data_IF_057736837904
#
_entry.id   IF_057736837904
#
_cell.length_a   1.000
_cell.length_b   1.000
_cell.length_c   1.000
_cell.angle_alpha   90.00
_cell.angle_beta   90.00
_cell.angle_gamma   90.00
#
_symmetry.space_group_name_H-M   'P 1'
#
loop_
_entity.id
_entity.type
_entity.pdbx_description
1 polymer ?
#
# COMPACT_ATOMS: atom_id res chain seq x y z
N UNK A 1 18.91 -22.33 20.34
CA UNK A 1 19.79 -22.96 21.38
C UNK A 1 20.15 -23.94 19.89
N UNK A 2 20.61 -23.94 19.35
CA UNK A 2 21.05 -25.11 18.26
C UNK A 2 21.49 -26.42 18.22
N UNK A 3 20.48 -27.30 17.91
CA UNK A 3 20.91 -28.53 18.19
C UNK A 3 22.24 -28.75 17.89
N UNK A 4 22.83 -28.02 16.73
CA UNK A 4 24.26 -28.39 16.00
C UNK A 4 25.32 -27.68 16.90
N UNK A 5 25.35 -26.51 18.08
CA UNK A 5 25.68 -26.32 18.86
C UNK A 5 26.02 -27.52 19.98
N UNK A 6 25.05 -27.92 20.06
CA UNK A 6 24.98 -28.95 21.43
C UNK A 6 25.91 -30.32 20.74
N UNK A 7 25.74 -31.07 19.29
CA UNK A 7 26.25 -31.88 19.23
C UNK A 7 28.00 -31.17 18.89
N UNK A 8 28.68 -30.05 18.56
CA UNK A 8 30.02 -29.43 18.35
C UNK A 8 30.46 -29.93 19.77
N UNK A 9 29.72 -29.72 21.20
CA UNK A 9 30.21 -29.44 22.94
C UNK A 9 30.46 -31.45 22.83
N UNK A 10 29.16 -32.11 22.56
CA UNK A 10 29.89 -33.89 22.52
C UNK A 10 31.12 -34.53 22.24
N UNK A 11 30.82 -33.38 20.58
CA UNK A 11 32.31 -33.70 20.32
C UNK A 11 33.56 -33.56 20.86
N UNK A 12 33.58 -32.64 21.20
CA UNK A 12 34.48 -32.05 21.89
C UNK A 12 34.55 -32.97 23.49
N UNK A 13 33.49 -33.33 23.73
CA UNK A 13 33.53 -33.82 25.23
C UNK A 13 34.07 -35.57 24.83
N UNK A 14 34.05 -36.13 23.35
CA UNK A 14 34.25 -37.39 23.16
C UNK A 14 35.39 -37.59 23.04
N UNK A 15 35.99 -36.66 22.20
CA UNK A 15 37.53 -36.51 22.31
C UNK A 15 38.21 -36.36 23.28
N UNK A 16 37.57 -35.49 24.32
CA UNK A 16 38.62 -35.73 25.81
C UNK A 16 38.14 -37.08 26.31
N UNK A 17 37.53 -37.56 26.24
CA UNK A 17 37.07 -38.70 27.15
C UNK A 17 38.42 -40.15 26.09
N UNK A 18 38.44 -39.76 24.99
CA UNK A 18 39.47 -40.94 24.17
C UNK A 18 40.46 -40.67 24.44
N UNK A 19 41.30 -39.61 24.29
CA UNK A 19 42.66 -38.78 25.18
C UNK A 19 42.99 -39.93 26.85
N UNK A 20 42.13 -39.96 27.58
CA UNK A 20 42.09 -41.12 28.66
C UNK A 20 41.84 -42.58 28.36
N UNK A 21 41.51 -42.45 27.35
CA UNK A 21 41.04 -44.31 27.15
C UNK A 21 42.08 -45.05 25.96
N UNK A 22 42.55 -44.42 25.41
CA UNK A 22 43.36 -44.50 24.07
C UNK A 22 44.43 -45.15 24.65
N UNK A 23 45.25 -44.46 25.81
CA UNK A 23 45.99 -45.37 26.69
C UNK A 23 46.23 -47.15 26.76
N UNK A 24 44.77 -47.29 26.29
CA UNK A 24 44.73 -48.48 26.59
C UNK A 24 44.44 -49.52 25.25
N UNK A 25 43.51 -49.62 24.29
CA UNK A 25 42.85 -50.60 23.38
C UNK A 25 42.46 -50.32 22.21
N UNK A 26 43.96 -49.42 21.49
CA UNK A 26 43.79 -48.95 20.52
C UNK A 26 43.38 -49.12 19.06
N UNK A 27 42.88 -50.51 19.16
CA UNK A 27 42.65 -51.05 17.97
C UNK A 27 40.80 -51.38 17.69
N UNK A 28 40.01 -51.18 19.20
CA UNK A 28 38.90 -51.31 18.69
C UNK A 28 38.28 -49.98 18.74
N UNK A 29 39.14 -49.30 19.73
CA UNK A 29 38.71 -47.62 19.44
C UNK A 29 38.73 -46.63 18.31
N UNK A 30 39.31 -47.32 17.20
CA UNK A 30 39.57 -46.95 16.05
C UNK A 30 38.12 -46.85 14.92
N UNK A 31 37.53 -48.29 15.19
CA UNK A 31 36.41 -48.88 14.57
C UNK A 31 34.98 -47.97 15.54
N UNK A 32 35.17 -48.26 16.20
CA UNK A 32 33.78 -47.39 17.15
C UNK A 32 33.89 -45.56 16.73
N UNK A 33 35.12 -45.51 16.84
CA UNK A 33 35.46 -43.86 16.30
C UNK A 33 34.58 -43.68 14.83
N UNK A 34 35.20 -44.13 13.93
CA UNK A 34 34.66 -44.44 12.41
C UNK A 34 33.12 -44.15 12.28
N UNK A 35 32.55 -45.03 13.25
CA UNK A 35 31.37 -45.14 13.41
C UNK A 35 30.36 -44.01 14.18
N UNK A 36 30.81 -43.23 15.05
CA UNK A 36 30.54 -42.46 15.55
C UNK A 36 29.97 -41.27 14.63
N UNK A 37 31.57 -40.95 14.42
CA UNK A 37 32.17 -40.07 13.37
C UNK A 37 30.88 -39.64 11.78
N UNK A 38 30.47 -40.78 11.29
CA UNK A 38 29.83 -41.17 10.80
C UNK A 38 28.39 -41.00 10.85
N UNK A 39 27.47 -41.20 11.69
CA UNK A 39 26.56 -40.57 12.60
C UNK A 39 26.72 -39.30 12.95
N UNK A 40 27.49 -39.35 13.51
CA UNK A 40 27.51 -37.74 13.84
C UNK A 40 27.76 -36.85 12.24
N UNK A 41 28.04 -37.24 11.45
CA UNK A 41 28.46 -36.58 9.82
C UNK A 41 26.63 -36.71 9.46
N UNK A 42 26.04 -37.67 9.27
CA UNK A 42 24.59 -37.95 9.07
C UNK A 42 23.38 -36.98 9.92
N UNK A 43 23.87 -36.70 11.06
CA UNK A 43 22.76 -36.05 12.20
C UNK A 43 23.02 -34.34 11.64
N UNK A 44 24.38 -34.31 11.20
CA UNK A 44 24.77 -32.82 11.15
C UNK A 44 24.65 -32.30 9.73
N UNK A 45 24.45 -33.50 8.55
CA UNK A 45 24.14 -33.09 7.35
C UNK A 45 22.66 -32.68 7.25
N UNK A 46 21.75 -33.79 8.22
CA UNK A 46 20.35 -33.86 8.04
C UNK A 46 19.69 -32.61 8.73
N UNK A 47 20.56 -31.98 10.43
CA UNK A 47 20.07 -30.80 10.76
C UNK A 47 20.52 -29.79 9.63
N UNK A 48 21.67 -29.71 9.08
CA UNK A 48 21.68 -28.28 8.48
C UNK A 48 20.57 -28.63 7.15
N UNK A 49 19.98 -29.17 6.72
CA UNK A 49 18.95 -29.44 5.75
C UNK A 49 17.61 -29.21 5.94
N UNK A 50 17.06 -29.73 7.29
CA UNK A 50 16.39 -29.44 8.11
C UNK A 50 16.17 -27.59 8.07
N UNK A 51 17.62 -27.20 8.89
CA UNK A 51 17.42 -25.64 9.37
C UNK A 51 17.14 -24.69 7.82
N UNK A 52 17.64 -25.17 6.62
CA UNK A 52 17.87 -24.75 4.90
C UNK A 52 15.75 -24.60 4.77
N UNK A 53 15.65 -26.05 5.29
CA UNK A 53 14.03 -25.62 4.96
C UNK A 53 13.31 -24.71 5.68
N UNK A 54 13.47 -24.60 7.37
CA UNK A 54 12.86 -24.14 8.32
C UNK A 54 13.15 -22.34 7.47
N UNK A 55 14.46 -22.15 7.55
CA UNK A 55 14.59 -20.88 6.90
C UNK A 55 13.96 -20.41 5.80
N UNK A 56 13.68 -21.10 4.99
CA UNK A 56 12.95 -21.17 3.53
C UNK A 56 11.59 -20.65 3.90
N UNK A 57 10.91 -21.52 4.92
CA UNK A 57 9.58 -21.71 5.59
C UNK A 57 9.42 -19.96 6.07
N UNK A 58 10.58 -19.78 6.64
CA UNK A 58 10.66 -18.03 7.80
C UNK A 58 10.28 -17.15 6.63
N UNK A 59 11.46 -17.12 5.66
CA UNK A 59 11.39 -16.48 4.41
C UNK A 59 10.19 -16.19 3.34
N UNK A 60 9.48 -17.00 3.17
CA UNK A 60 8.15 -17.50 2.61
C UNK A 60 7.18 -16.78 3.41
N UNK A 61 7.09 -17.14 4.50
CA UNK A 61 6.13 -16.46 5.97
C UNK A 61 6.10 -15.18 5.92
N UNK A 62 7.87 -14.43 5.99
CA UNK A 62 7.65 -12.85 6.10
C UNK A 62 7.17 -12.10 4.62
N UNK A 63 7.91 -12.76 3.58
CA UNK A 63 7.04 -12.47 2.20
C UNK A 63 5.67 -12.30 2.01
N UNK A 64 4.70 -13.10 2.41
CA UNK A 64 3.45 -13.01 2.54
C UNK A 64 2.85 -12.58 3.55
N UNK A 65 3.19 -12.15 4.39
CA UNK A 65 2.50 -11.23 5.45
C UNK A 65 2.93 -10.08 4.72
N UNK A 66 4.11 -9.56 4.21
CA UNK A 66 4.07 -8.29 3.74
C UNK A 66 2.93 -7.91 2.64
N UNK A 67 2.76 -8.89 2.02
CA UNK A 67 2.10 -8.72 0.69
C UNK A 67 0.73 -8.83 1.14
N UNK A 68 0.76 -9.72 2.42
CA UNK A 68 -1.07 -9.49 2.72
C UNK A 68 -1.13 -8.10 3.12
N UNK A 69 -0.39 -7.66 4.26
CA UNK A 69 -0.04 -6.19 4.58
C UNK A 69 -0.55 -5.24 3.03
N UNK A 70 0.69 -5.27 1.87
CA UNK A 70 0.18 -4.51 0.95
C UNK A 70 -0.72 -4.52 -0.05
N UNK A 71 -1.66 -5.67 0.21
CA UNK A 71 -3.10 -5.89 -0.39
C UNK A 71 -3.95 -4.97 0.71
N UNK A 72 -3.72 -5.30 1.94
CA UNK A 72 -4.83 -4.66 2.73
C UNK A 72 -4.64 -3.43 2.54
N UNK A 73 -3.77 -3.14 2.41
CA UNK A 73 -3.46 -1.36 2.48
C UNK A 73 -3.91 -0.93 0.75
N UNK A 74 -4.11 -1.71 -0.24
CA UNK A 74 -4.37 -1.14 -1.43
C UNK A 74 -6.22 -2.00 -1.44
N UNK A 75 -6.80 -2.37 -0.69
CA UNK A 75 -7.97 -2.43 -0.67
C UNK A 75 -8.94 -1.77 0.37
N UNK A 76 -8.08 -1.40 1.67
CA UNK A 76 -8.85 0.03 2.29
C UNK A 76 -9.03 0.88 1.34
N UNK A 77 -8.11 1.45 0.30
CA UNK A 77 -7.83 2.59 -0.55
C UNK A 77 -8.91 2.37 -1.67
N UNK A 78 -8.95 1.43 -2.19
CA UNK A 78 -10.26 1.54 -2.98
C UNK A 78 -11.69 1.23 -2.41
N UNK A 79 -12.15 0.66 -1.47
CA UNK A 79 -12.80 1.11 -0.64
C UNK A 79 -13.10 2.35 -0.24
N UNK A 80 -12.11 3.03 0.07
CA UNK A 80 -12.55 4.61 0.22
C UNK A 80 -12.50 5.68 -0.63
N UNK A 81 -12.46 5.41 -2.09
CA UNK A 81 -12.48 5.57 -3.48
C UNK A 81 -13.87 5.73 -3.35
N UNK A 82 -14.22 4.23 -3.45
CA UNK A 82 -15.46 3.71 -3.64
C UNK A 82 -16.61 4.30 -3.03
N UNK A 83 -16.28 4.48 -1.54
CA UNK A 83 -17.03 5.20 -0.69
C UNK A 83 -17.44 6.58 -1.43
N UNK A 84 -16.22 6.83 -1.53
CA UNK A 84 -16.17 8.56 -2.05
C UNK A 84 -16.79 9.03 -3.33
N UNK A 85 -16.90 8.18 -4.49
CA UNK A 85 -17.55 8.10 -5.32
C UNK A 85 -19.36 8.05 -5.35
N UNK A 86 -19.67 6.88 -4.07
CA UNK A 86 -20.93 7.06 -4.12
C UNK A 86 -21.74 8.48 -3.77
N UNK A 87 -21.39 9.05 -2.89
CA UNK A 87 -21.72 10.55 -2.77
C UNK A 87 -21.51 11.52 -4.04
N UNK A 88 -21.76 11.36 -4.83
CA UNK A 88 -21.72 11.76 -6.15
C UNK A 88 -22.65 11.20 -6.58
N UNK A 89 -23.31 12.21 -7.85
CA UNK A 89 -24.32 11.79 -8.69
C UNK A 89 -23.90 12.50 -10.41
N UNK A 90 -24.10 11.82 -11.47
CA UNK A 90 -23.90 12.56 -12.80
C UNK A 90 -25.26 13.26 -12.92
N UNK A 91 -24.78 14.77 -13.09
CA UNK A 91 -25.98 16.08 -13.38
C UNK A 91 -25.83 16.73 -14.39
N UNK A 92 -26.61 17.51 -14.73
CA UNK A 92 -26.63 17.99 -16.07
C UNK A 92 -26.00 19.39 -15.78
N UNK A 93 -25.28 19.86 -16.24
CA UNK A 93 -24.81 21.02 -16.26
C UNK A 93 -25.44 22.20 -17.36
N UNK A 94 -25.40 21.71 -19.00
CA UNK A 94 -26.19 22.10 -20.27
C UNK A 94 -26.68 20.94 -20.66
N UNK A 95 -27.55 21.68 -21.51
CA UNK A 95 -27.91 20.55 -22.87
C UNK A 95 -26.53 19.63 -22.85
N UNK A 96 -26.97 18.30 -23.11
CA UNK A 96 -26.14 17.47 -23.54
C UNK A 96 -24.39 16.97 -22.49
N UNK A 97 -24.37 17.73 -21.67
CA UNK A 97 -23.13 18.11 -20.51
C UNK A 97 -23.84 17.70 -19.40
N UNK A 98 -22.52 16.70 -18.74
CA UNK A 98 -22.75 16.13 -17.89
C UNK A 98 -21.56 16.13 -16.74
N UNK A 99 -21.59 17.03 -15.55
CA UNK A 99 -20.71 16.27 -14.77
C UNK A 99 -20.98 15.81 -13.34
N UNK A 100 -20.18 15.49 -12.66
CA UNK A 100 -20.40 14.64 -11.35
C UNK A 100 -21.13 15.98 -10.10
N UNK A 101 -22.29 15.15 -9.49
CA UNK A 101 -22.48 16.80 -8.60
C UNK A 101 -22.48 15.96 -7.22
N UNK A 102 -22.27 16.47 -6.14
CA UNK A 102 -22.55 16.04 -5.08
C UNK A 102 -23.96 15.99 -4.84
N UNK A 103 -24.33 14.63 -3.85
CA UNK A 103 -25.37 14.21 -3.65
C UNK A 103 -26.31 15.13 -2.38
N UNK A 104 -27.65 16.04 -2.56
CA UNK A 104 -27.82 16.82 -1.03
C UNK A 104 -27.74 15.70 0.06
N UNK A 105 -28.10 14.76 0.30
CA UNK A 105 -27.58 13.87 1.52
C UNK A 105 -26.51 13.82 1.88
N UNK A 106 -25.07 13.53 1.27
CA UNK A 106 -24.08 13.87 1.45
C UNK A 106 -23.67 15.37 1.31
N UNK A 107 -24.13 16.36 1.75
CA UNK A 107 -23.55 17.82 1.30
C UNK A 107 -23.20 18.09 2.53
N UNK A 108 -23.81 17.82 3.69
CA UNK A 108 -23.40 18.33 4.94
C UNK A 108 -23.06 19.76 5.41
N UNK A 109 -21.79 20.16 5.39
CA UNK A 109 -21.27 21.36 4.89
C UNK A 109 -20.69 21.74 3.81
N UNK A 110 -20.20 21.14 2.77
CA UNK A 110 -19.51 21.38 1.58
C UNK A 110 -20.18 21.98 1.06
N UNK A 111 -19.84 23.20 0.18
CA UNK A 111 -20.35 24.13 -0.55
C UNK A 111 -20.61 23.13 -1.74
N UNK A 112 -21.90 23.51 -2.80
CA UNK A 112 -22.36 23.02 -3.51
C UNK A 112 -21.08 23.16 -4.66
N UNK A 113 -20.38 21.52 -5.31
CA UNK A 113 -19.37 21.80 -6.39
C UNK A 113 -19.50 20.67 -7.61
N UNK A 114 -19.24 20.85 -8.21
CA UNK A 114 -19.01 19.76 -9.44
C UNK A 114 -17.47 18.73 -9.47
N UNK A 115 -17.44 17.66 -10.19
CA UNK A 115 -15.79 17.26 -10.47
C UNK A 115 -16.07 16.54 -11.89
N UNK A 116 -14.86 16.20 -11.94
CA UNK A 116 -14.65 16.03 -13.73
C UNK A 116 -14.91 14.37 -13.46
N UNK A 117 -16.09 13.74 -14.07
CA UNK A 117 -16.49 12.45 -14.49
C UNK A 117 -15.57 11.75 -14.98
N UNK A 118 -14.75 12.08 -16.16
CA UNK A 118 -13.52 11.08 -16.48
C UNK A 118 -11.94 11.23 -15.40
N UNK A 119 -12.07 11.69 -15.10
CA UNK A 119 -10.72 11.73 -13.81
C UNK A 119 -11.60 11.02 -12.81
N UNK A 120 -12.88 11.09 -12.48
CA UNK A 120 -13.35 10.44 -11.11
C UNK A 120 -12.91 8.36 -11.36
N UNK A 121 -14.41 8.43 -12.45
CA UNK A 121 -14.19 7.07 -12.84
C UNK A 121 -13.10 6.41 -13.70
N UNK A 122 -12.22 6.98 -14.46
CA UNK A 122 -11.32 6.39 -15.22
C UNK A 122 -9.93 6.22 -14.52
N UNK A 123 -10.17 7.58 -13.92
CA UNK A 123 -8.39 8.00 -12.88
C UNK A 123 -8.95 7.60 -11.60
N UNK A 124 -9.69 7.50 -10.52
CA UNK A 124 -9.65 7.31 -9.32
C UNK A 124 -9.28 8.82 -8.61
N UNK A 125 -9.68 9.76 -9.39
CA UNK A 125 -9.09 11.28 -8.98
C UNK A 125 -10.06 11.93 -8.61
N UNK A 126 -10.25 12.61 -7.60
CA UNK A 126 -11.14 13.81 -7.19
C UNK A 126 -10.67 15.11 -7.71
N UNK A 127 -11.19 15.66 -9.03
CA UNK A 127 -11.03 16.84 -9.28
C UNK A 127 -12.33 17.74 -9.74
N UNK A 128 -12.16 18.56 -8.80
CA UNK A 128 -12.95 19.50 -8.38
C UNK A 128 -12.71 21.10 -9.58
N UNK A 129 -14.01 21.01 -10.37
CA UNK A 129 -14.11 22.05 -11.78
C UNK A 129 -13.95 23.42 -11.00
N UNK A 130 -13.29 23.92 -12.08
CA UNK A 130 -12.89 25.46 -11.94
C UNK A 130 -13.60 25.85 -12.65
N UNK A 131 -14.17 27.22 -12.26
CA UNK A 131 -14.86 28.45 -13.33
C UNK A 131 -13.59 29.16 -14.06
N UNK A 132 -13.97 29.08 -15.14
CA UNK A 132 -12.78 29.51 -15.98
C UNK A 132 -13.86 30.54 -17.04
N UNK A 133 -13.92 31.59 -17.63
CA UNK A 133 -14.50 32.30 -18.38
C UNK A 133 -13.56 32.56 -19.90
N UNK A 134 -14.10 32.15 -20.55
CA UNK A 134 -13.68 32.64 -22.21
C UNK A 134 -14.92 33.11 -23.31
N UNK A 135 -14.27 34.54 -23.36
CA UNK A 135 -15.41 35.01 -24.00
C UNK A 135 -16.13 35.86 -23.26
N UNK A 136 -17.78 35.71 -23.51
CA UNK A 136 -18.67 35.99 -22.91
C UNK A 136 -19.55 34.24 -22.79
N UNK A 137 -18.90 33.37 -22.50
CA UNK A 137 -19.20 31.99 -21.78
C UNK A 137 -18.34 31.65 -20.22
N UNK A 138 -19.42 31.13 -19.56
CA UNK A 138 -18.59 30.15 -18.57
C UNK A 138 -18.76 29.03 -18.69
N UNK A 139 -17.37 28.48 -18.42
CA UNK A 139 -16.75 26.91 -18.57
C UNK A 139 -16.61 26.45 -16.87
N UNK A 140 -16.84 25.20 -16.57
CA UNK A 140 -15.94 24.57 -15.81
C UNK A 140 -14.89 23.80 -16.13
N UNK A 141 -13.82 24.07 -15.99
CA UNK A 141 -12.24 23.58 -16.33
C UNK A 141 -11.87 22.61 -15.29
N UNK A 142 -11.39 21.06 -15.87
CA UNK A 142 -11.12 20.36 -15.11
C UNK A 142 -9.58 20.66 -14.63
N UNK A 143 -8.71 20.80 -13.27
CA UNK A 143 -7.93 21.03 -13.36
C UNK A 143 -6.26 19.64 -13.69
N UNK A 144 -7.16 18.41 -13.86
CA UNK A 144 -6.34 17.57 -13.95
C UNK A 144 -6.10 16.92 -15.34
N UNK A 145 -7.48 17.17 -16.45
CA UNK A 145 -7.61 16.55 -17.44
C UNK A 145 -7.76 18.14 -18.27
N UNK A 146 -7.61 18.78 -17.93
CA UNK A 146 -8.01 20.45 -18.81
C UNK A 146 -9.16 19.98 -19.69
N UNK A 147 -10.15 19.52 -19.41
CA UNK A 147 -11.29 18.82 -20.13
C UNK A 147 -12.10 20.31 -19.82
N UNK A 148 -13.03 21.20 -20.45
CA UNK A 148 -13.75 22.14 -20.24
C UNK A 148 -15.15 21.86 -20.96
N UNK A 149 -16.09 21.71 -19.54
CA UNK A 149 -17.52 21.68 -19.35
C UNK A 149 -17.98 23.12 -19.90
N UNK A 150 -18.56 23.23 -20.93
CA UNK A 150 -19.83 24.56 -21.18
C UNK A 150 -20.97 24.36 -20.61
N UNK A 151 -21.38 25.39 -19.36
CA UNK A 151 -22.33 25.73 -18.99
C UNK A 151 -23.44 26.43 -19.29
N UNK A 152 -23.57 26.69 -20.50
CA UNK A 152 -24.32 27.41 -21.31
C UNK A 152 -24.56 28.57 -20.59
N UNK A 153 -24.27 29.21 -19.19
CA UNK A 153 -24.43 30.49 -19.00
C UNK A 153 -22.64 31.37 -19.83
N UNK A 154 -24.08 32.60 -19.77
CA UNK A 154 -22.85 34.08 -20.28
C UNK A 154 -22.63 34.50 -19.16
N UNK A 155 -21.34 35.27 -19.04
CA UNK A 155 -21.48 36.12 -17.96
C UNK A 155 -22.36 37.42 -18.26
N UNK A 156 -22.57 37.68 -17.00
CA UNK A 156 -23.93 37.95 -16.51
C UNK A 156 -23.18 39.95 -16.51
N UNK A 157 -23.08 40.97 -17.16
CA UNK A 157 -22.78 42.57 -17.14
C UNK A 157 -23.20 43.09 -16.43
N UNK A 158 -24.31 42.62 -15.08
CA UNK A 158 -24.95 43.07 -14.14
C UNK A 158 -23.47 43.76 -13.61
N UNK A 159 -23.32 45.12 -13.59
CA UNK A 159 -22.52 46.25 -13.10
C UNK A 159 -23.51 46.74 -12.15
N UNK A 160 -23.12 46.04 -10.63
CA UNK A 160 -23.34 46.55 -9.49
C UNK A 160 -22.86 47.51 -9.77
N UNK A 161 -24.02 48.76 -9.48
CA UNK A 161 -23.48 50.27 -9.22
C UNK A 161 -22.15 50.38 -8.06
N UNK A 162 -21.37 50.84 -8.38
CA UNK A 162 -20.16 50.99 -6.94
C UNK A 162 -21.10 52.18 -6.15
N UNK A 163 -21.70 51.77 -5.25
CA UNK A 163 -22.69 52.46 -4.20
C UNK A 163 -21.72 53.27 -3.27
N UNK A 164 -21.15 54.57 -4.29
CA UNK A 164 -19.86 55.26 -3.48
C UNK A 164 -21.15 55.92 -2.46
N UNK A 165 -20.22 56.18 -1.26
CA UNK A 165 -21.04 56.86 -0.16
C UNK A 165 -20.68 58.34 -0.64
N UNK A 166 -22.06 58.97 -0.27
CA UNK A 166 -21.86 60.20 -0.80
C UNK A 166 -21.37 60.96 0.90
N UNK A 167 -20.03 61.46 -0.04
CA UNK A 167 -19.27 62.65 0.84
C UNK A 167 -20.19 63.83 1.11
N UNK A 168 -20.32 64.27 2.47
CA UNK A 168 -20.78 65.23 3.50
C UNK A 168 -20.26 65.97 3.08
N UNK A 169 -20.75 67.33 2.27
CA UNK A 169 -20.42 68.59 2.45
C UNK A 169 -19.70 69.68 3.83
N UNK A 170 -19.13 69.20 4.32
CA UNK A 170 -18.37 70.26 5.49
C UNK A 170 -19.23 71.39 5.24
#
# INVERSE_FOLDING_TARGET
MDMISALASMRALIDFTKVAVAARDDHQIAQVEQRLTRVLLDVTSAGLELQQKVQAGIDTERALKDRVRELEEQVADLVKRAAERERYKLAPLSEDVFALALKEECAGTDPHHHLCQPCMDNRGKKATLQRKTKGFMIYLTCPECSYDYPTGKGVSTQRQPLNYPSMGRF
#
